data_IF_418368379637
#
_entry.id   IF_418368379637
#
_cell.length_a   1.000
_cell.length_b   1.000
_cell.length_c   1.000
_cell.angle_alpha   90.00
_cell.angle_beta   90.00
_cell.angle_gamma   90.00
#
_symmetry.space_group_name_H-M   'P 1'
#
loop_
_entity.id
_entity.type
_entity.pdbx_description
1 polymer ?
#
# COMPACT_ATOMS: atom_id res chain seq x y z
N UNK A 1 -9.71 11.90 17.35
CA UNK A 1 -8.89 12.75 15.88
C UNK A 1 -7.68 12.94 15.52
N UNK A 2 -6.75 12.81 16.30
CA UNK A 2 -5.41 13.21 16.32
C UNK A 2 -4.75 11.83 15.15
N UNK A 3 -4.78 10.52 15.70
CA UNK A 3 -4.47 9.23 14.79
C UNK A 3 -5.90 8.72 14.40
N UNK A 4 -6.56 9.71 13.98
CA UNK A 4 -7.93 8.64 13.05
C UNK A 4 -8.34 9.24 11.81
N UNK A 5 -8.23 11.03 11.99
CA UNK A 5 -8.55 11.52 10.96
C UNK A 5 -10.37 11.78 11.50
N UNK A 6 -11.16 12.52 11.21
CA UNK A 6 -12.69 12.86 10.54
C UNK A 6 -13.13 12.40 9.62
N UNK A 7 -13.72 11.44 9.33
CA UNK A 7 -14.67 11.00 8.23
C UNK A 7 -15.41 12.05 7.40
N UNK A 8 -16.14 12.91 8.24
CA UNK A 8 -16.96 14.11 7.82
C UNK A 8 -15.95 15.57 8.09
N UNK A 9 -14.63 15.49 8.28
CA UNK A 9 -13.99 16.66 8.36
C UNK A 9 -13.84 17.58 6.64
N UNK A 10 -14.10 19.04 6.97
CA UNK A 10 -14.38 19.75 5.92
C UNK A 10 -13.24 20.54 5.17
N UNK A 11 -12.00 20.34 5.83
CA UNK A 11 -10.41 20.87 5.32
C UNK A 11 -9.92 19.54 5.09
N UNK A 12 -9.01 19.49 4.42
CA UNK A 12 -7.76 18.31 3.83
C UNK A 12 -7.09 18.93 5.03
N UNK A 13 -6.30 17.98 5.59
CA UNK A 13 -5.31 17.80 6.51
C UNK A 13 -4.55 16.27 6.45
N UNK A 14 -3.04 17.02 5.73
CA UNK A 14 -2.97 15.85 5.08
C UNK A 14 -1.73 15.35 6.70
N UNK A 15 -2.08 13.72 6.94
CA UNK A 15 -1.54 13.02 8.33
C UNK A 15 0.34 13.58 8.20
N UNK A 16 0.66 13.99 8.87
CA UNK A 16 2.16 13.95 9.21
C UNK A 16 2.19 12.68 10.29
N UNK A 17 3.54 11.83 9.99
CA UNK A 17 3.76 10.99 11.41
C UNK A 17 5.11 11.26 11.39
N UNK A 18 5.70 12.06 12.97
CA UNK A 18 6.84 12.52 13.14
C UNK A 18 7.17 11.72 14.10
N UNK A 19 8.73 11.21 13.89
CA UNK A 19 9.51 10.17 14.76
C UNK A 19 10.83 10.35 14.83
N UNK A 20 11.66 10.51 15.60
CA UNK A 20 13.44 10.33 15.95
C UNK A 20 13.77 9.18 14.76
N UNK A 21 14.78 8.97 14.37
CA UNK A 21 15.60 7.89 14.08
C UNK A 21 16.11 7.46 15.34
N UNK A 22 16.40 7.56 16.26
CA UNK A 22 16.98 7.62 17.53
C UNK A 22 15.86 6.73 19.16
N UNK A 23 16.10 7.51 20.13
CA UNK A 23 15.17 7.32 20.93
C UNK A 23 14.62 8.89 21.51
N UNK A 24 15.53 9.42 21.88
CA UNK A 24 15.35 11.32 21.42
C UNK A 24 15.08 11.99 20.62
N UNK A 25 14.50 13.26 20.47
CA UNK A 25 15.06 14.02 19.54
C UNK A 25 16.47 14.68 19.21
N UNK A 26 17.12 14.78 20.47
CA UNK A 26 18.47 15.44 20.34
C UNK A 26 19.38 14.28 20.28
N UNK A 27 20.30 14.73 19.93
CA UNK A 27 21.61 13.36 20.13
C UNK A 27 22.11 13.10 21.55
N UNK A 28 22.24 11.77 21.72
CA UNK A 28 22.83 11.44 23.10
C UNK A 28 23.66 9.89 22.49
N UNK A 29 24.93 10.52 23.47
CA UNK A 29 25.89 9.73 23.24
C UNK A 29 25.70 8.17 23.02
N UNK A 30 24.99 8.24 24.03
CA UNK A 30 24.03 6.44 24.34
C UNK A 30 23.42 6.05 23.52
N UNK A 31 22.58 6.82 22.37
CA UNK A 31 21.88 6.31 21.69
C UNK A 31 22.18 6.29 20.58
N UNK A 32 21.38 5.14 19.67
CA UNK A 32 21.79 4.56 18.49
C UNK A 32 20.79 4.84 17.49
N UNK A 33 20.79 5.01 16.30
CA UNK A 33 19.78 4.80 14.98
C UNK A 33 18.83 3.63 15.40
N UNK A 34 17.76 3.43 14.99
CA UNK A 34 16.28 2.26 15.18
C UNK A 34 16.88 1.45 13.93
N UNK A 35 16.85 0.38 14.83
CA UNK A 35 17.18 -1.05 13.55
C UNK A 35 15.90 -0.82 12.06
N UNK A 36 16.59 -1.35 11.41
CA UNK A 36 16.21 -1.97 9.64
C UNK A 36 14.60 -1.85 10.04
N UNK A 37 14.24 -3.15 10.53
CA UNK A 37 12.86 -3.54 10.84
C UNK A 37 12.23 -2.45 11.22
N UNK A 38 12.49 -1.96 12.67
CA UNK A 38 11.47 -0.97 13.28
C UNK A 38 11.43 -0.05 11.85
N UNK A 39 12.82 0.42 11.59
CA UNK A 39 12.38 1.87 10.33
C UNK A 39 11.14 1.77 9.14
N UNK A 40 11.27 0.20 9.19
CA UNK A 40 10.71 -0.34 7.75
C UNK A 40 8.96 -0.72 8.56
N UNK A 41 8.72 -0.77 9.56
CA UNK A 41 7.80 -1.09 10.37
C UNK A 41 7.19 0.59 10.40
N UNK A 42 7.78 1.50 10.41
CA UNK A 42 6.98 2.66 10.68
C UNK A 42 7.04 3.16 9.35
N UNK A 43 7.91 3.09 8.24
CA UNK A 43 7.49 3.20 6.98
C UNK A 43 6.06 2.65 6.33
N UNK A 44 5.41 1.36 6.94
CA UNK A 44 4.27 0.96 6.28
C UNK A 44 3.05 1.07 7.17
N UNK A 45 3.98 2.01 8.56
CA UNK A 45 2.48 2.18 9.51
C UNK A 45 2.13 3.80 9.26
N UNK A 46 3.25 4.73 8.62
CA UNK A 46 3.01 5.64 8.27
C UNK A 46 2.84 6.02 6.76
N UNK A 47 3.88 6.08 5.73
CA UNK A 47 3.58 5.96 4.32
C UNK A 47 3.03 5.15 4.28
N UNK A 48 3.00 3.54 4.14
CA UNK A 48 1.93 2.97 4.20
C UNK A 48 0.12 2.97 4.70
N UNK A 49 0.06 3.96 5.73
CA UNK A 49 -1.35 4.29 5.78
C UNK A 49 -1.42 5.49 5.39
N UNK A 50 -1.50 6.25 4.28
CA UNK A 50 -1.52 7.51 3.37
C UNK A 50 -1.44 8.71 4.53
N UNK A 51 0.00 8.70 5.46
CA UNK A 51 0.82 9.38 5.98
C UNK A 51 1.78 9.92 5.47
N UNK A 52 2.44 11.15 5.18
CA UNK A 52 3.80 11.80 5.18
C UNK A 52 4.70 11.42 6.33
N UNK A 53 5.96 10.60 6.52
CA UNK A 53 6.73 10.49 7.23
C UNK A 53 8.02 11.45 6.94
N UNK A 54 7.94 12.14 8.73
CA UNK A 54 8.84 13.51 9.00
C UNK A 54 9.90 12.56 9.60
N UNK A 55 11.30 12.17 9.01
CA UNK A 55 12.19 11.46 10.23
C UNK A 55 12.85 12.56 10.60
N UNK A 56 13.37 12.30 11.92
CA UNK A 56 14.23 13.51 12.40
C UNK A 56 15.31 13.01 13.04
N UNK A 57 16.76 13.56 12.57
CA UNK A 57 18.20 12.67 12.40
C UNK A 57 18.99 13.86 13.15
N UNK A 58 19.02 13.66 14.09
CA UNK A 58 19.83 14.28 14.93
C UNK A 58 20.93 15.02 15.23
N UNK A 59 22.07 15.93 14.55
CA UNK A 59 23.72 15.86 14.29
C UNK A 59 23.77 15.86 15.86
N UNK A 60 25.37 15.44 16.11
CA UNK A 60 26.07 15.08 17.19
C UNK A 60 26.96 16.26 17.91
N UNK A 61 27.60 16.45 18.77
CA UNK A 61 27.88 17.70 19.58
C UNK A 61 29.06 18.71 18.79
N UNK A 62 29.46 17.78 17.92
CA UNK A 62 30.49 18.92 16.30
C UNK A 62 30.04 19.18 15.68
N UNK A 63 28.02 19.08 15.40
CA UNK A 63 27.56 19.32 14.42
C UNK A 63 26.88 18.78 13.43
N UNK A 64 27.91 17.03 13.27
CA UNK A 64 27.78 16.08 12.34
C UNK A 64 26.31 15.59 12.50
N UNK A 65 25.86 14.77 11.17
CA UNK A 65 24.94 13.43 11.64
C UNK A 65 26.02 12.31 11.64
N UNK A 66 25.96 11.74 12.91
CA UNK A 66 26.57 10.21 13.38
C UNK A 66 26.58 9.19 11.82
N UNK A 67 27.94 8.87 12.45
CA UNK A 67 27.97 7.76 10.86
C UNK A 67 27.18 6.62 11.13
N UNK A 68 26.77 6.14 11.98
CA UNK A 68 25.95 5.26 12.41
C UNK A 68 24.59 5.49 12.18
N UNK A 69 24.32 6.81 11.80
CA UNK A 69 22.41 7.33 11.51
C UNK A 69 22.47 7.15 9.83
N UNK A 70 23.60 7.88 9.39
CA UNK A 70 23.86 7.88 7.78
C UNK A 70 23.80 6.38 6.87
N UNK A 71 24.64 5.20 7.72
CA UNK A 71 24.58 4.05 7.33
C UNK A 71 23.02 3.30 7.68
N UNK A 72 22.74 3.83 8.81
CA UNK A 72 21.30 2.86 8.95
C UNK A 72 20.67 3.87 7.84
N UNK A 73 20.02 5.41 7.50
CA UNK A 73 19.73 6.13 6.31
C UNK A 73 19.78 5.08 5.38
N UNK A 74 20.97 5.52 4.67
CA UNK A 74 21.72 3.98 3.16
C UNK A 74 20.81 2.92 3.25
N UNK A 75 20.93 2.52 4.07
CA UNK A 75 20.65 0.84 4.70
C UNK A 75 18.99 0.90 4.38
N UNK A 76 18.22 1.84 4.90
CA UNK A 76 16.83 2.36 4.93
C UNK A 76 16.28 2.53 3.53
N UNK A 77 17.42 3.47 2.61
CA UNK A 77 16.90 3.86 1.27
C UNK A 77 17.33 2.66 0.63
N UNK A 78 18.44 1.51 0.68
CA UNK A 78 18.10 0.63 -0.22
C UNK A 78 17.10 -0.63 -0.20
N UNK A 79 16.66 -0.83 1.51
CA UNK A 79 15.82 -1.57 1.91
C UNK A 79 14.40 -1.40 0.65
N UNK A 80 13.85 0.07 1.00
CA UNK A 80 13.11 0.88 0.18
C UNK A 80 12.89 0.40 -1.01
N UNK A 81 14.42 1.00 -2.03
CA UNK A 81 14.24 0.80 -3.26
C UNK A 81 14.64 -0.55 -3.62
N UNK A 82 14.75 -1.53 -3.14
CA UNK A 82 14.79 -2.68 -3.23
C UNK A 82 13.56 -3.19 -2.81
N UNK A 83 12.48 -3.19 -2.08
CA UNK A 83 11.08 -3.44 -2.08
C UNK A 83 10.31 -3.15 -3.33
N UNK A 84 10.48 -1.73 -3.57
CA UNK A 84 9.47 -1.26 -4.46
C UNK A 84 9.96 -1.22 -6.12
N UNK A 85 11.53 -1.78 -6.57
CA UNK A 85 12.21 -1.59 -7.88
C UNK A 85 11.48 -2.42 -8.48
N UNK A 86 10.72 -3.23 -7.90
CA UNK A 86 9.89 -4.00 -9.52
C UNK A 86 8.19 -3.96 -9.02
N UNK A 87 7.33 -3.72 -9.67
CA UNK A 87 6.05 -4.05 -9.98
C UNK A 87 5.70 -5.02 -10.29
N UNK A 88 5.15 -6.09 -9.98
CA UNK A 88 5.27 -7.43 -10.25
C UNK A 88 3.51 -7.46 -11.19
N UNK A 89 2.73 -6.61 -11.02
CA UNK A 89 1.51 -6.65 -11.94
C UNK A 89 1.82 -6.21 -13.51
N UNK A 90 3.14 -6.41 -14.33
CA UNK A 90 3.63 -6.03 -15.38
C UNK A 90 2.69 -7.08 -15.58
N UNK A 91 2.42 -6.95 -17.31
CA UNK A 91 1.50 -8.24 -17.92
C UNK A 91 -0.07 -8.68 -17.27
N UNK A 92 0.10 -8.13 -16.43
CA UNK A 92 -1.61 -8.63 -15.55
C UNK A 92 -2.95 -8.08 -16.49
N UNK A 93 -3.58 -8.81 -16.65
CA UNK A 93 -5.30 -8.47 -17.04
C UNK A 93 -6.03 -7.73 -15.74
N UNK A 94 -6.37 -6.64 -16.39
CA UNK A 94 -7.20 -6.02 -15.28
C UNK A 94 -8.76 -6.06 -15.81
N UNK A 95 -9.47 -6.63 -14.75
CA UNK A 95 -11.26 -6.88 -15.35
C UNK A 95 -11.99 -5.87 -13.96
N UNK A 96 -12.67 -5.10 -13.48
CA UNK A 96 -13.55 -4.66 -12.53
C UNK A 96 -14.98 -5.19 -13.22
N UNK A 97 -15.72 -5.39 -11.81
CA UNK A 97 -16.81 -5.62 -11.56
C UNK A 97 -17.81 -4.75 -12.76
N UNK A 98 -17.39 -3.50 -12.96
CA UNK A 98 -18.52 -2.55 -14.06
C UNK A 98 -17.35 -1.43 -14.21
N UNK A 99 -17.88 -0.52 -15.01
CA UNK A 99 -17.32 0.68 -15.09
C UNK A 99 -17.95 1.75 -15.61
N UNK A 100 -17.45 2.39 -14.97
CA UNK A 100 -18.29 4.08 -15.47
C UNK A 100 -18.61 4.21 -16.81
N UNK A 101 -19.72 5.23 -17.03
CA UNK A 101 -19.82 5.17 -18.96
C UNK A 101 -20.16 4.16 -19.96
N UNK A 102 -19.87 2.39 -19.51
CA UNK A 102 -19.09 1.94 -20.15
C UNK A 102 -18.23 1.70 -20.72
N UNK A 103 -18.58 0.89 -21.91
CA UNK A 103 -16.66 0.37 -22.44
C UNK A 103 -16.25 1.86 -23.36
N UNK A 104 -17.05 3.21 -22.91
CA UNK A 104 -16.35 4.16 -24.11
C UNK A 104 -16.06 5.17 -22.77
N UNK A 105 -16.41 4.98 -21.40
CA UNK A 105 -16.32 5.93 -20.82
C UNK A 105 -15.29 6.27 -20.29
N UNK A 106 -13.86 5.91 -20.05
CA UNK A 106 -12.46 6.23 -20.08
C UNK A 106 -12.55 5.76 -18.27
N UNK A 107 -12.77 4.98 -18.05
CA UNK A 107 -12.60 4.56 -16.32
C UNK A 107 -12.19 3.08 -16.64
N UNK A 108 -11.86 2.56 -17.05
CA UNK A 108 -11.45 0.98 -17.60
C UNK A 108 -11.05 0.53 -16.56
N UNK A 109 -10.82 -0.87 -15.93
CA UNK A 109 -10.05 -1.42 -15.15
C UNK A 109 -8.19 -1.34 -15.87
N UNK A 110 -8.46 -1.25 -16.24
CA UNK A 110 -7.02 -1.59 -17.54
C UNK A 110 -6.42 -0.14 -16.58
N UNK A 111 -6.99 1.18 -16.47
CA UNK A 111 -6.45 1.83 -16.02
C UNK A 111 -5.30 1.89 -14.78
N UNK A 112 -5.43 1.38 -14.02
CA UNK A 112 -4.74 1.18 -12.16
C UNK A 112 -3.56 0.50 -12.64
N UNK A 113 -3.43 -0.01 -14.17
CA UNK A 113 -1.57 -0.47 -14.65
C UNK A 113 -0.76 0.27 -15.15
N UNK A 114 -1.09 1.92 -15.50
CA UNK A 114 -0.33 2.77 -16.00
C UNK A 114 0.24 3.61 -14.86
N UNK A 115 0.05 2.90 -13.58
CA UNK A 115 0.81 4.00 -12.63
C UNK A 115 0.82 5.20 -12.77
N UNK A 116 -0.21 5.67 -13.14
CA UNK A 116 -0.44 7.55 -13.48
C UNK A 116 -1.49 7.74 -12.29
N UNK A 117 -1.58 8.50 -11.30
CA UNK A 117 -2.83 8.96 -10.75
C UNK A 117 -3.56 9.89 -11.03
N UNK A 118 -3.61 10.32 -12.39
CA UNK A 118 -4.50 10.50 -13.12
C UNK A 118 -5.85 9.91 -13.81
N UNK A 119 -5.60 8.67 -14.19
CA UNK A 119 -6.21 7.59 -14.93
C UNK A 119 -6.56 6.73 -13.65
N UNK A 120 -7.70 6.38 -13.89
CA UNK A 120 -8.26 5.52 -12.55
C UNK A 120 -9.78 4.74 -12.84
N UNK A 121 -9.57 3.53 -12.44
CA UNK A 121 -11.16 2.89 -12.58
C UNK A 121 -12.25 3.20 -11.69
N UNK A 122 -13.38 3.18 -12.09
CA UNK A 122 -14.36 3.36 -11.51
C UNK A 122 -15.67 2.75 -12.02
N UNK A 123 -16.56 2.14 -10.95
CA UNK A 123 -17.26 0.98 -11.41
C UNK A 123 -18.52 2.05 -11.91
N UNK A 124 -19.45 1.47 -12.34
CA UNK A 124 -20.80 2.05 -12.98
C UNK A 124 -21.51 2.93 -11.37
N UNK A 125 -22.79 3.65 -11.57
CA UNK A 125 -23.31 4.07 -10.65
C UNK A 125 -24.35 3.56 -10.08
N UNK A 126 -24.45 2.21 -10.88
CA UNK A 126 -25.56 0.99 -10.24
C UNK A 126 -25.10 0.07 -9.51
N UNK A 127 -23.28 0.23 -9.76
CA UNK A 127 -22.83 -1.08 -9.22
C UNK A 127 -22.83 -1.11 -7.45
N UNK A 128 -23.71 -2.04 -6.70
CA UNK A 128 -23.18 -2.23 -5.45
C UNK A 128 -22.43 -2.89 -4.69
N UNK A 129 -21.52 -3.42 -5.73
CA UNK A 129 -20.70 -4.80 -4.95
C UNK A 129 -19.26 -4.46 -5.84
N UNK A 130 -18.85 -3.23 -5.92
CA UNK A 130 -17.55 -2.74 -6.79
C UNK A 130 -16.75 -3.51 -6.26
N UNK A 131 -15.65 -4.24 -7.21
CA UNK A 131 -14.53 -4.93 -7.18
C UNK A 131 -13.61 -4.70 -8.25
N UNK A 132 -11.95 -4.95 -8.21
CA UNK A 132 -11.10 -4.85 -9.68
C UNK A 132 -10.29 -5.88 -9.09
N UNK A 133 -10.03 -6.52 -10.17
CA UNK A 133 -9.25 -8.11 -10.35
C UNK A 133 -7.95 -7.70 -11.19
N UNK A 134 -6.60 -8.32 -10.65
CA UNK A 134 -5.71 -8.92 -11.85
C UNK A 134 -5.07 -9.93 -11.88
N UNK A 135 -5.36 -10.24 -13.02
CA UNK A 135 -5.34 -11.50 -13.57
C UNK A 135 -4.02 -11.65 -14.27
N UNK A 136 -2.84 -13.03 -13.50
CA UNK A 136 -1.60 -13.14 -14.24
C UNK A 136 -2.22 -14.55 -14.86
N UNK A 137 -1.05 -14.56 -16.31
CA UNK A 137 -1.04 -15.87 -16.86
C UNK A 137 -0.19 -16.78 -16.08
N UNK A 138 0.60 -16.42 -15.04
CA UNK A 138 1.29 -17.65 -14.41
C UNK A 138 1.56 -16.69 -12.91
N UNK A 139 1.39 -17.75 -11.65
CA UNK A 139 1.61 -17.10 -10.45
C UNK A 139 2.56 -16.44 -10.38
N UNK A 140 2.46 -15.18 -9.22
CA UNK A 140 3.24 -13.87 -9.30
C UNK A 140 3.65 -14.24 -7.41
N UNK A 141 4.81 -14.07 -6.81
CA UNK A 141 5.25 -13.89 -5.91
C UNK A 141 5.26 -12.68 -5.03
N UNK A 142 4.61 -12.64 -3.86
CA UNK A 142 4.31 -11.14 -3.19
C UNK A 142 4.30 -11.33 -1.77
N UNK A 143 4.52 -10.00 -1.00
CA UNK A 143 3.89 -9.87 0.41
C UNK A 143 3.55 -8.29 0.72
N UNK A 144 3.46 -7.78 -0.42
CA UNK A 144 3.91 -6.31 -0.56
C UNK A 144 2.32 -5.96 -1.74
N UNK A 145 0.84 -5.05 -0.87
CA UNK A 145 0.04 -5.04 -1.98
C UNK A 145 -0.23 -3.62 -1.58
N UNK A 146 -0.06 -2.54 -2.79
CA UNK A 146 -0.16 -1.41 -2.74
C UNK A 146 -1.30 -0.88 -3.63
N UNK A 147 -2.67 0.04 -3.14
CA UNK A 147 -3.61 0.70 -3.75
C UNK A 147 -3.79 2.00 -3.37
N UNK A 148 -3.80 2.62 -4.27
CA UNK A 148 -3.88 4.73 -4.22
C UNK A 148 -5.25 4.72 -5.36
N UNK A 149 -5.76 5.91 -4.42
CA UNK A 149 -6.79 6.57 -4.76
C UNK A 149 -6.67 7.75 -5.59
N UNK A 150 -7.03 8.20 -6.36
CA UNK A 150 -7.22 9.91 -7.21
C UNK A 150 -6.97 10.92 -6.00
N UNK A 151 -6.39 11.38 -5.03
CA UNK A 151 -7.04 12.21 -3.95
C UNK A 151 -6.95 13.68 -4.41
N UNK A 152 -7.02 14.01 -5.44
CA UNK A 152 -7.36 15.25 -6.33
C UNK A 152 -8.73 15.05 -6.35
N UNK A 153 -9.46 14.06 -6.50
CA UNK A 153 -11.08 13.92 -6.25
C UNK A 153 -11.50 13.27 -5.13
N UNK A 154 -10.90 13.83 -4.13
CA UNK A 154 -11.32 13.07 -2.96
C UNK A 154 -10.80 11.79 -2.24
N UNK A 155 -10.90 11.45 -1.19
CA UNK A 155 -10.41 10.33 -0.66
C UNK A 155 -11.97 9.64 -0.25
N UNK A 156 -11.95 8.44 -0.79
CA UNK A 156 -13.62 7.85 -0.75
C UNK A 156 -13.94 6.44 0.00
N UNK A 157 -12.58 5.50 -0.13
CA UNK A 157 -12.82 4.68 0.20
C UNK A 157 -12.63 4.45 1.92
N UNK A 158 -13.71 4.10 2.20
CA UNK A 158 -13.70 3.53 4.02
C UNK A 158 -13.41 2.02 4.23
N UNK A 159 -13.62 1.23 3.78
CA UNK A 159 -13.53 -0.13 3.75
C UNK A 159 -13.20 -0.83 2.59
N UNK A 160 -12.12 -1.82 2.63
CA UNK A 160 -11.60 -2.73 1.29
C UNK A 160 -11.00 -3.96 1.52
N UNK A 161 -11.03 -4.89 1.31
CA UNK A 161 -10.43 -6.20 1.28
C UNK A 161 -9.63 -6.86 -0.21
N UNK A 162 -8.64 -7.14 0.67
CA UNK A 162 -7.91 -7.82 -0.37
C UNK A 162 -7.91 -9.36 -0.86
N UNK A 163 -8.72 -10.11 -1.89
CA UNK A 163 -7.67 -11.70 -2.13
C UNK A 163 -7.71 -11.89 -3.01
N UNK A 164 -6.90 -12.80 -2.81
CA UNK A 164 -5.93 -13.61 -4.14
C UNK A 164 -6.45 -15.53 -3.81
N UNK A 165 -5.73 -15.24 -5.36
CA UNK A 165 -6.27 -16.69 -5.92
C UNK A 165 -5.16 -17.53 -5.80
N UNK A 166 -4.78 -17.83 -4.64
CA UNK A 166 -3.77 -19.00 -4.10
C UNK A 166 -3.03 -19.94 -4.61
N UNK A 167 -2.27 -20.59 -5.20
CA UNK A 167 -1.97 -21.74 -5.85
C UNK A 167 -2.31 -23.36 -5.16
N UNK A 168 -1.34 -22.64 -3.99
CA UNK A 168 -1.53 -23.49 -2.85
C UNK A 168 -2.81 -24.22 -1.76
N UNK A 169 -3.88 -23.48 -2.07
CA UNK A 169 -5.39 -23.77 -1.67
C UNK A 169 -5.82 -24.83 -1.85
N UNK A 170 -5.39 -26.02 -1.34
CA UNK A 170 -6.07 -27.23 -1.66
C UNK A 170 -7.65 -26.82 -1.77
N UNK A 171 -7.84 -28.14 -3.19
CA UNK A 171 -9.24 -27.97 -4.06
C UNK A 171 -10.47 -28.23 -3.26
N UNK A 172 -10.65 -27.85 -2.07
CA UNK A 172 -12.11 -27.99 -1.51
C UNK A 172 -12.43 -26.76 -1.17
N UNK A 173 -13.58 -26.59 -2.39
CA UNK A 173 -14.72 -25.35 -1.68
C UNK A 173 -14.35 -24.05 -2.48
N UNK A 174 -13.17 -24.04 -3.73
CA UNK A 174 -12.87 -22.92 -4.51
C UNK A 174 -13.83 -21.98 -5.05
N UNK A 175 -15.17 -21.70 -4.10
CA UNK A 175 -16.22 -21.09 -4.79
C UNK A 175 -15.89 -19.35 -4.98
N UNK A 176 -15.22 -19.13 -6.24
CA UNK A 176 -15.51 -18.48 -6.70
C UNK A 176 -15.02 -16.26 -6.59
N UNK A 177 -13.82 -16.81 -5.11
CA UNK A 177 -13.79 -15.84 -4.48
C UNK A 177 -12.25 -15.41 -3.66
N UNK A 178 -11.53 -16.18 -4.12
CA UNK A 178 -10.17 -16.31 -3.87
C UNK A 178 -9.69 -16.03 -1.91
N UNK A 179 -8.54 -16.52 -1.51
CA UNK A 179 -8.82 -16.33 0.11
C UNK A 179 -7.93 -14.80 0.42
N UNK A 180 -8.68 -14.12 1.34
CA UNK A 180 -8.62 -12.88 2.02
C UNK A 180 -7.35 -12.51 2.36
N UNK A 181 -6.06 -11.80 1.57
CA UNK A 181 -4.78 -11.98 2.47
C UNK A 181 -4.80 -10.32 3.35
N UNK A 182 -5.65 -9.65 3.13
CA UNK A 182 -5.42 -8.65 3.49
C UNK A 182 -6.83 -7.69 3.98
N UNK A 183 -7.25 -6.99 4.85
CA UNK A 183 -8.47 -5.88 4.81
C UNK A 183 -7.89 -4.73 5.40
N UNK A 184 -8.68 -3.62 5.27
CA UNK A 184 -8.22 -1.84 5.93
C UNK A 184 -10.02 -1.13 5.43
N UNK A 185 -9.65 -0.32 6.10
CA UNK A 185 -10.62 0.62 6.53
C UNK A 185 -10.37 2.06 4.84
N UNK A 186 -9.33 2.90 5.32
CA UNK A 186 -9.18 3.73 3.98
C UNK A 186 -8.06 3.42 3.41
N UNK A 187 -8.11 3.83 1.87
CA UNK A 187 -6.64 4.07 1.14
C UNK A 187 -6.02 5.49 1.14
N UNK A 188 -6.38 6.10 0.66
CA UNK A 188 -6.37 7.40 0.33
C UNK A 188 -5.08 7.48 -0.94
N UNK A 189 -4.12 8.59 -0.52
CA UNK A 189 -2.91 8.72 -1.73
C UNK A 189 -2.18 7.25 -1.62
N UNK A 190 -1.91 6.45 -0.36
CA UNK A 190 -1.39 5.36 -0.68
C UNK A 190 -1.86 4.47 0.62
N UNK A 191 -1.55 3.06 0.27
CA UNK A 191 -2.02 1.93 1.36
C UNK A 191 -1.26 0.92 0.96
N UNK A 192 -0.12 0.70 1.78
CA UNK A 192 0.43 -0.64 1.55
C UNK A 192 -0.03 -1.84 2.48
N UNK A 193 -0.74 -2.89 2.30
CA UNK A 193 -0.59 -3.91 3.07
C UNK A 193 0.60 -4.83 2.87
N UNK A 194 1.27 -4.84 3.75
CA UNK A 194 2.36 -6.23 4.33
C UNK A 194 1.57 -6.95 4.77
N UNK A 195 1.88 -8.17 4.19
CA UNK A 195 0.93 -9.81 4.45
C UNK A 195 2.10 -10.38 5.52
N UNK A 196 1.28 -11.02 6.29
CA UNK A 196 2.37 -11.93 7.33
C UNK A 196 2.88 -13.02 6.97
N UNK A 197 2.86 -13.25 5.47
CA UNK A 197 3.43 -14.51 4.71
C UNK A 197 3.59 -13.97 3.06
N UNK A 198 4.73 -14.60 2.55
CA UNK A 198 4.90 -14.75 0.88
C UNK A 198 3.66 -15.22 0.52
N UNK A 199 3.00 -14.41 -0.48
CA UNK A 199 1.54 -15.01 -1.01
C UNK A 199 1.94 -15.63 -2.61
N UNK A 200 1.40 -16.65 -3.38
CA UNK A 200 1.85 -16.75 -4.68
C UNK A 200 0.05 -17.34 -5.68
N UNK A 201 -0.11 -16.40 -5.90
CA UNK A 201 -1.08 -16.38 -6.77
C UNK A 201 -1.48 -15.88 -8.33
N UNK A 202 -2.35 -16.53 -8.74
CA UNK A 202 -2.63 -15.74 -10.37
C UNK A 202 -3.34 -14.62 -10.16
N UNK A 203 -4.65 -14.22 -9.24
CA UNK A 203 -5.07 -13.58 -9.36
C UNK A 203 -5.30 -12.67 -7.68
N UNK A 204 -4.68 -11.54 -8.02
CA UNK A 204 -5.74 -10.47 -6.60
C UNK A 204 -6.45 -9.82 -7.03
N UNK A 205 -7.58 -9.61 -6.24
CA UNK A 205 -8.94 -8.78 -6.35
C UNK A 205 -9.24 -7.72 -5.14
N UNK A 206 -9.32 -6.60 -5.06
CA UNK A 206 -9.96 -5.74 -4.37
C UNK A 206 -11.29 -5.20 -4.51
N UNK A 207 -11.58 -5.87 -3.21
CA UNK A 207 -13.29 -5.79 -3.46
C UNK A 207 -13.48 -3.94 -2.17
N UNK A 208 -14.10 -3.16 -2.67
CA UNK A 208 -14.44 -1.98 -2.27
C UNK A 208 -15.98 -2.33 -1.36
N UNK A 209 -15.49 -2.73 -0.14
CA UNK A 209 -16.88 -3.13 0.99
C UNK A 209 -17.75 -1.60 1.45
N UNK A 210 -16.95 -0.39 1.05
CA UNK A 210 -17.69 0.60 1.82
C UNK A 210 -17.04 2.31 1.43
N UNK A 211 -17.95 2.60 0.77
CA UNK A 211 -17.13 3.96 0.10
C UNK A 211 -18.08 5.32 0.64
N UNK A 212 -17.52 6.50 0.74
CA UNK A 212 -18.86 7.31 1.03
C UNK A 212 -18.91 8.17 -0.60
N UNK A 213 -18.48 7.71 -1.43
CA UNK A 213 -19.14 8.06 -2.87
C UNK A 213 -18.49 6.74 -3.74
N UNK A 214 -18.95 6.72 -5.33
CA UNK A 214 -18.05 5.88 -6.04
C UNK A 214 -17.13 5.43 -5.86
N UNK A 215 -16.08 4.63 -5.74
CA UNK A 215 -14.81 4.43 -5.53
C UNK A 215 -14.32 4.69 -6.61
N UNK A 216 -13.17 5.38 -6.78
CA UNK A 216 -12.02 5.04 -7.63
C UNK A 216 -10.58 4.52 -6.92
N UNK A 217 -10.12 3.78 -8.02
CA UNK A 217 -9.02 3.27 -7.53
C UNK A 217 -8.10 3.74 -8.92
N UNK A 218 -7.09 4.41 -8.24
CA UNK A 218 -5.99 5.19 -9.55
C UNK A 218 -4.63 4.38 -10.11
N UNK A 219 -4.33 3.22 -8.96
CA UNK A 219 -3.32 2.47 -9.25
C UNK A 219 -3.33 1.50 -8.29
N UNK A 220 -2.82 -0.06 -8.50
CA UNK A 220 -2.68 -1.10 -7.55
C UNK A 220 -1.35 -1.47 -7.72
N UNK A 221 -0.26 -2.13 -6.76
CA UNK A 221 1.36 -2.40 -7.21
C UNK A 221 0.95 -3.75 -6.52
N UNK A 222 2.02 -4.78 -6.88
CA UNK A 222 2.06 -5.93 -5.95
C UNK A 222 3.95 -6.09 -5.90
N UNK A 223 4.02 -6.32 -4.50
CA UNK A 223 5.56 -6.15 -4.70
C UNK A 223 6.47 -7.47 -3.48
N UNK A 224 7.27 -7.19 -3.80
CA UNK A 224 8.21 -8.38 -2.70
C UNK A 224 9.50 -7.41 -1.62
N UNK A 225 8.75 -7.84 -0.43
CA UNK A 225 9.44 -7.57 0.87
C UNK A 225 10.72 -8.78 0.93
N UNK A 226 12.10 -8.65 1.21
CA UNK A 226 12.93 -9.82 1.45
C UNK A 226 13.13 -9.55 2.95
N UNK A 227 12.85 -8.55 3.39
CA UNK A 227 13.04 -7.76 4.87
C UNK A 227 12.24 -8.46 5.72
N UNK A 228 10.66 -9.01 5.28
CA UNK A 228 9.87 -9.10 6.32
C UNK A 228 10.11 -10.54 7.44
N UNK A 229 9.84 -10.66 8.63
CA UNK A 229 9.86 -11.30 9.28
C UNK A 229 9.25 -12.89 9.03
N UNK A 230 9.93 -14.20 8.62
CA UNK A 230 9.52 -15.36 8.74
C UNK A 230 10.30 -16.40 7.22
N UNK A 231 11.00 -15.07 6.78
CA UNK A 231 11.85 -16.16 5.62
C UNK A 231 13.04 -16.24 5.97
N UNK A 232 13.08 -18.20 6.13
CA UNK A 232 14.54 -18.35 6.75
C UNK A 232 14.84 -18.51 5.15
N UNK A 233 16.25 -17.69 4.79
CA UNK A 233 17.00 -17.88 3.56
C UNK A 233 16.97 -19.65 2.89
#
# INVERSE_FOLDING_TARGET
>A
YLNTGDQNGRDWIPPECDVSIRNGWFWHRNETAKPLDELLEIYYTSVGRNCVLLLNVPPNSDGLISKTDIDRLMGFRSALATIFLVNLIKGAVAKGSSQRGGKNGGFSAGNVLNNDLQSYWSPANSDENPWIELRFSKPVKFNVVRVQEPITLGQRIVRHEVYAELTDAGTEGARHSGTMVANGTTVGYKRLHRLGSVVEACAVRIHVAKAKRLPLIASIGLHFDPYSKGQKL
#
